data_IF_246552428114
#
_entry.id   IF_246552428114
#
_cell.length_a   1.000
_cell.length_b   1.000
_cell.length_c   1.000
_cell.angle_alpha   90.00
_cell.angle_beta   90.00
_cell.angle_gamma   90.00
#
_symmetry.space_group_name_H-M   'P 1'
#
loop_
_entity.id
_entity.type
_entity.pdbx_description
1 polymer ?
#
# COMPACT_ATOMS: atom_id res chain seq x y z
N UNK A 1 8.53 6.30 0.06
CA UNK A 1 7.73 5.19 0.87
C UNK A 1 6.33 4.83 0.26
N UNK A 2 5.85 3.60 0.17
CA UNK A 2 5.02 3.18 -0.83
C UNK A 2 3.89 4.02 -1.07
N UNK A 3 3.13 4.48 -0.14
CA UNK A 3 1.85 4.90 0.12
C UNK A 3 2.01 6.11 -0.38
N UNK A 4 3.14 7.17 -0.03
CA UNK A 4 3.21 8.71 -0.41
C UNK A 4 3.78 8.43 -1.79
N UNK A 5 4.56 7.55 -2.75
CA UNK A 5 4.63 8.05 -3.93
C UNK A 5 3.07 7.95 -4.70
N UNK A 6 1.88 6.89 -4.03
CA UNK A 6 0.99 6.78 -4.44
C UNK A 6 0.16 7.97 -4.67
N UNK A 7 0.23 8.75 -3.35
CA UNK A 7 -0.63 9.62 -2.84
C UNK A 7 -0.22 11.31 -3.83
N UNK A 8 1.48 11.27 -3.79
CA UNK A 8 1.84 12.37 -4.69
C UNK A 8 1.43 11.81 -6.59
N UNK A 9 1.15 10.93 -6.85
CA UNK A 9 1.12 10.58 -8.11
C UNK A 9 -0.30 11.14 -8.70
N UNK A 10 -1.37 10.90 -7.25
CA UNK A 10 -2.79 11.75 -7.12
C UNK A 10 -2.64 12.90 -7.31
N UNK A 11 -1.88 13.97 -6.54
CA UNK A 11 -1.62 14.98 -6.27
C UNK A 11 -1.63 15.13 -7.55
N UNK A 12 -0.66 15.08 -8.28
CA UNK A 12 0.04 15.72 -9.65
C UNK A 12 -0.95 15.27 -10.65
N UNK A 13 -2.60 14.49 -10.39
CA UNK A 13 -3.83 14.63 -10.94
C UNK A 13 -4.56 15.00 -11.39
N UNK A 14 -4.21 16.22 -9.91
CA UNK A 14 -5.58 16.75 -9.49
C UNK A 14 -6.04 16.78 -8.41
N UNK A 15 -6.43 15.87 -7.58
CA UNK A 15 -6.60 15.29 -6.55
C UNK A 15 -5.82 15.99 -5.86
N UNK A 16 -6.96 16.53 -4.41
CA UNK A 16 -6.52 17.53 -3.60
C UNK A 16 -5.93 16.67 -2.56
N UNK A 17 -4.73 17.47 -2.04
CA UNK A 17 -4.06 16.84 -0.10
C UNK A 17 -4.72 16.46 0.15
N UNK A 18 -5.37 17.46 0.56
CA UNK A 18 -6.59 17.22 2.01
C UNK A 18 -7.58 16.41 2.05
N UNK A 19 -7.63 16.08 0.61
CA UNK A 19 -8.99 14.42 0.21
C UNK A 19 -8.50 13.18 0.79
N UNK A 20 -6.97 13.12 0.71
CA UNK A 20 -6.69 11.68 1.41
C UNK A 20 -4.99 11.72 2.25
N UNK A 21 -5.84 10.64 3.13
CA UNK A 21 -4.58 10.23 4.30
C UNK A 21 -3.49 8.97 3.64
N UNK A 22 -2.74 9.12 4.53
CA UNK A 22 -1.81 7.76 3.86
C UNK A 22 -0.85 6.97 4.99
N UNK A 23 -1.26 6.50 5.27
CA UNK A 23 -0.60 4.94 6.61
C UNK A 23 0.55 4.15 5.80
N UNK A 24 1.44 3.53 6.59
CA UNK A 24 2.53 2.65 5.85
C UNK A 24 2.65 1.69 7.23
N UNK A 25 1.86 0.24 6.65
CA UNK A 25 2.12 -1.22 7.58
C UNK A 25 3.34 -1.70 7.48
N UNK A 26 4.42 -1.20 7.16
CA UNK A 26 5.64 -2.35 6.32
C UNK A 26 5.37 -3.52 6.45
N UNK A 27 5.50 -4.51 7.09
CA UNK A 27 5.06 -6.14 7.13
C UNK A 27 4.20 -6.39 8.08
N UNK A 28 3.29 -5.69 8.76
CA UNK A 28 2.45 -5.72 9.69
C UNK A 28 1.18 -6.48 9.68
N UNK A 29 1.20 -6.22 8.10
CA UNK A 29 -0.91 -6.42 7.64
C UNK A 29 -0.23 -7.27 6.12
N UNK A 30 0.68 -8.48 6.04
CA UNK A 30 0.54 -8.99 5.34
C UNK A 30 -0.75 -9.93 4.40
N UNK A 31 -1.19 -9.69 2.61
CA UNK A 31 -2.27 -10.58 2.98
C UNK A 31 -1.57 -12.40 3.07
N UNK A 32 -0.38 -12.69 2.54
CA UNK A 32 0.27 -14.26 3.03
C UNK A 32 1.43 -13.97 3.95
N UNK A 33 1.46 -14.55 4.72
CA UNK A 33 2.09 -14.53 6.22
C UNK A 33 3.42 -15.46 5.18
N UNK A 34 4.37 -14.60 5.53
CA UNK A 34 6.05 -14.80 4.68
C UNK A 34 7.03 -14.78 5.72
N UNK A 35 6.62 -14.41 6.93
CA UNK A 35 7.54 -14.16 8.31
C UNK A 35 7.71 -15.50 8.73
N UNK A 36 6.54 -16.50 8.85
CA UNK A 36 7.14 -18.06 9.52
C UNK A 36 6.76 -18.69 8.52
N UNK A 37 6.84 -18.82 7.09
CA UNK A 37 6.23 -19.73 6.15
C UNK A 37 7.02 -19.64 5.30
N UNK A 38 7.70 -19.79 4.51
CA UNK A 38 8.37 -20.21 2.91
C UNK A 38 7.53 -20.01 2.01
N UNK A 39 7.45 -18.61 1.15
CA UNK A 39 6.63 -18.05 0.09
C UNK A 39 7.39 -18.10 -0.85
N UNK A 40 6.98 -18.00 -1.85
CA UNK A 40 6.88 -18.50 -3.39
C UNK A 40 6.98 -16.05 -4.04
N UNK A 41 7.93 -16.39 -4.76
CA UNK A 41 7.93 -14.68 -5.36
C UNK A 41 6.71 -14.22 -5.41
N UNK A 42 5.61 -14.78 -6.06
CA UNK A 42 4.09 -14.38 -6.36
C UNK A 42 3.60 -14.02 -5.13
N UNK A 43 3.47 -14.65 -4.22
CA UNK A 43 3.27 -14.46 -2.71
C UNK A 43 3.58 -13.16 -2.17
N UNK A 44 4.99 -12.81 -2.35
CA UNK A 44 5.73 -11.63 -1.93
C UNK A 44 5.48 -10.41 -3.12
N UNK A 45 5.27 -11.13 -3.96
CA UNK A 45 4.35 -9.56 -5.13
C UNK A 45 2.88 -9.49 -4.55
N UNK A 46 2.34 -10.25 -4.24
CA UNK A 46 1.11 -10.29 -3.46
C UNK A 46 0.67 -9.00 -2.16
N UNK A 47 2.10 -9.60 -0.94
CA UNK A 47 2.56 -8.49 0.12
C UNK A 47 2.88 -7.29 -0.32
N UNK A 48 3.76 -7.10 -1.58
CA UNK A 48 4.06 -5.73 -1.94
C UNK A 48 3.14 -4.63 -2.41
N UNK A 49 1.79 -4.42 -1.97
CA UNK A 49 0.78 -3.65 -2.06
C UNK A 49 0.60 -2.51 -1.90
N UNK A 50 0.09 -1.56 -2.10
CA UNK A 50 -1.00 -0.54 -1.65
C UNK A 50 -2.37 -0.42 -1.67
N UNK A 51 -2.93 -0.68 -0.83
CA UNK A 51 -4.65 -0.47 -0.91
C UNK A 51 -5.45 1.01 -0.66
N UNK A 52 -6.39 1.57 -1.52
CA UNK A 52 -7.15 2.36 -1.89
C UNK A 52 -8.54 2.17 -1.01
N UNK A 53 -9.06 2.96 -0.20
CA UNK A 53 -10.11 2.74 0.21
C UNK A 53 -11.22 4.50 0.54
N UNK A 54 -12.22 4.42 -0.04
CA UNK A 54 -12.89 5.06 0.10
C UNK A 54 -13.34 5.40 1.65
N UNK A 55 -13.24 6.67 1.81
CA UNK A 55 -14.01 7.20 2.96
C UNK A 55 -15.63 7.30 3.11
N UNK A 56 -15.62 6.93 4.17
CA UNK A 56 -17.36 7.03 3.92
C UNK A 56 -17.86 8.74 4.18
#
# INVERSE_FOLDING_TARGET
>A
RRAEVVKDYLINRGIEASRMEYEWFGKNMPVYNCGTVPCTEAMHQLNRRTELKLGK
#
